data_IF_234294633136
#
_entry.id   IF_234294633136
#
_cell.length_a   1.000
_cell.length_b   1.000
_cell.length_c   1.000
_cell.angle_alpha   90.00
_cell.angle_beta   90.00
_cell.angle_gamma   90.00
#
_symmetry.space_group_name_H-M   'P 1'
#
loop_
_entity.id
_entity.type
_entity.pdbx_description
1 polymer ?
#
# COMPACT_ATOMS: atom_id res chain seq x y z
N UNK A 1 -19.41 -15.23 3.05
CA UNK A 1 -18.78 -14.56 2.36
C UNK A 1 -18.19 -13.37 2.75
N UNK A 2 -17.49 -13.13 3.14
CA UNK A 2 -16.58 -11.88 3.72
C UNK A 2 -16.27 -10.68 2.72
N UNK A 3 -16.62 -10.16 1.55
CA UNK A 3 -15.84 -9.60 1.13
C UNK A 3 -14.94 -9.01 1.68
N UNK A 4 -13.16 -9.60 1.71
CA UNK A 4 -12.05 -9.14 2.66
C UNK A 4 -11.97 -7.71 2.03
N UNK A 5 -12.43 -6.65 2.89
CA UNK A 5 -13.18 -5.32 3.47
C UNK A 5 -12.58 -4.42 4.21
N UNK A 6 -10.94 -4.75 4.44
CA UNK A 6 -10.22 -3.83 5.73
C UNK A 6 -10.50 -2.28 5.48
N UNK A 7 -11.01 -1.62 6.27
CA UNK A 7 -10.97 -0.13 6.60
C UNK A 7 -9.88 0.97 5.68
N UNK A 8 -8.56 0.17 5.84
CA UNK A 8 -7.20 0.55 5.18
C UNK A 8 -6.73 -0.51 4.08
N UNK A 9 -6.02 0.04 3.56
CA UNK A 9 -5.20 -1.06 2.77
C UNK A 9 -4.56 -2.04 3.60
N UNK A 10 -5.11 -3.54 3.09
CA UNK A 10 -4.09 -4.77 4.04
C UNK A 10 -3.22 -5.08 3.57
N UNK A 11 -2.00 -5.64 4.30
CA UNK A 11 -0.70 -6.59 3.73
C UNK A 11 -1.53 -7.56 2.82
N UNK A 12 -2.73 -7.76 3.57
CA UNK A 12 -3.03 -9.40 2.49
C UNK A 12 -3.08 -9.11 0.99
N UNK A 13 -3.28 -7.88 0.44
CA UNK A 13 -4.18 -7.37 -0.54
C UNK A 13 -2.50 -6.89 -1.80
N UNK A 14 -1.73 -7.35 -1.08
CA UNK A 14 -0.13 -7.35 -1.73
C UNK A 14 -0.50 -8.40 -3.35
N UNK A 15 -0.65 -9.79 -3.00
CA UNK A 15 -0.47 -10.74 -3.92
C UNK A 15 -1.29 -10.66 -4.58
N UNK A 16 -2.25 -9.48 -5.06
CA UNK A 16 -3.20 -9.24 -5.85
C UNK A 16 -2.34 -8.30 -6.80
N UNK A 17 -1.21 -7.54 -6.39
CA UNK A 17 -0.94 -6.66 -7.67
C UNK A 17 0.35 -7.37 -7.91
N UNK A 18 0.77 -8.06 -7.94
CA UNK A 18 1.44 -8.64 -9.19
C UNK A 18 0.81 -9.38 -10.35
N UNK A 19 1.34 -8.77 -11.26
CA UNK A 19 0.88 -8.93 -12.85
C UNK A 19 0.34 -8.13 -12.85
N UNK A 20 -0.22 -7.19 -12.30
CA UNK A 20 -1.02 -5.57 -12.57
C UNK A 20 -0.34 -4.63 -13.32
N UNK A 21 0.95 -4.83 -13.11
CA UNK A 21 1.83 -4.34 -13.76
C UNK A 21 3.43 -5.20 -13.93
N UNK A 22 4.56 -5.12 -14.87
CA UNK A 22 5.74 -5.53 -15.09
C UNK A 22 7.11 -4.48 -14.31
N UNK A 23 8.21 -5.42 -14.67
CA UNK A 23 9.49 -4.17 -14.58
C UNK A 23 9.74 -4.18 -12.50
N UNK A 24 10.24 -2.81 -12.22
CA UNK A 24 10.40 -2.80 -11.50
C UNK A 24 9.24 -2.63 -10.39
N UNK A 25 7.79 -2.35 -10.95
CA UNK A 25 6.82 -2.57 -9.97
C UNK A 25 6.53 -4.06 -9.57
N UNK A 26 6.65 -5.02 -10.86
CA UNK A 26 6.46 -6.83 -10.66
C UNK A 26 7.60 -6.75 -8.59
N UNK A 27 8.95 -6.68 -9.18
CA UNK A 27 10.34 -6.70 -8.48
C UNK A 27 9.74 -6.00 -7.22
N UNK A 28 9.04 -5.13 -7.06
CA UNK A 28 8.81 -4.42 -5.28
C UNK A 28 7.80 -4.98 -4.63
N UNK A 29 6.40 -5.31 -5.55
CA UNK A 29 5.70 -6.06 -5.26
C UNK A 29 6.12 -7.34 -4.21
N UNK A 30 7.01 -8.35 -5.16
CA UNK A 30 7.88 -9.56 -5.10
C UNK A 30 8.19 -9.40 -4.12
N UNK A 31 9.22 -8.17 -3.44
CA UNK A 31 9.99 -8.22 -2.44
C UNK A 31 8.99 -7.85 -0.95
N UNK A 32 8.44 -6.70 -0.95
CA UNK A 32 7.29 -6.70 0.22
C UNK A 32 6.45 -7.57 0.43
N UNK A 33 5.54 -8.74 -0.54
CA UNK A 33 5.37 -9.86 0.12
C UNK A 33 6.29 -10.57 0.98
N UNK A 34 7.68 -11.46 1.01
CA UNK A 34 8.58 -11.69 1.52
C UNK A 34 8.29 -10.82 2.88
N UNK A 35 8.00 -10.03 3.17
CA UNK A 35 8.32 -9.13 4.40
C UNK A 35 7.61 -9.59 5.22
N UNK A 36 7.72 -9.09 6.77
CA UNK A 36 6.61 -9.26 7.26
C UNK A 36 6.08 -7.63 7.61
N UNK A 37 4.57 -7.53 8.10
CA UNK A 37 3.31 -6.77 7.90
C UNK A 37 4.08 -5.06 9.01
N UNK A 38 4.73 -5.26 10.43
CA UNK A 38 5.65 -4.59 10.85
C UNK A 38 6.81 -4.07 10.19
N UNK A 39 7.30 -4.91 8.98
CA UNK A 39 8.58 -4.22 9.05
C UNK A 39 8.06 -2.44 7.83
N UNK A 40 9.17 -1.92 8.10
CA UNK A 40 9.25 -0.35 7.79
C UNK A 40 8.70 -0.59 6.14
N UNK A 41 9.38 -1.20 5.50
CA UNK A 41 9.05 -1.12 3.82
C UNK A 41 7.28 -1.95 3.47
N UNK A 42 7.05 -2.72 4.38
CA UNK A 42 5.56 -2.92 4.31
C UNK A 42 4.46 -2.06 4.97
N UNK A 43 5.33 -0.73 5.93
CA UNK A 43 3.88 0.04 6.10
C UNK A 43 4.16 1.12 5.27
N UNK A 44 5.24 1.31 4.93
CA UNK A 44 5.68 2.06 3.77
C UNK A 44 4.88 1.93 2.60
N UNK A 45 4.80 0.58 2.33
CA UNK A 45 4.25 0.55 1.13
C UNK A 45 2.71 0.45 1.34
N UNK A 46 2.10 -0.04 2.55
CA UNK A 46 0.76 0.20 2.91
C UNK A 46 0.46 1.70 2.55
N UNK A 47 1.28 2.47 3.40
CA UNK A 47 1.05 3.55 3.29
C UNK A 47 0.72 4.56 1.85
N UNK A 48 1.51 3.97 0.82
CA UNK A 48 1.31 4.30 0.13
C UNK A 48 0.18 4.28 -0.85
N UNK A 49 -0.42 2.92 -0.68
CA UNK A 49 -1.29 1.89 -1.04
C UNK A 49 -2.59 2.55 -0.75
N UNK A 50 -2.51 3.26 0.31
CA UNK A 50 -3.86 3.78 1.25
C UNK A 50 -3.84 5.18 0.22
N UNK A 51 -2.85 5.73 0.05
CA UNK A 51 -3.05 7.50 -0.36
C UNK A 51 -3.56 6.86 -2.28
N UNK A 52 -3.27 5.67 -2.69
CA UNK A 52 -3.33 5.65 -4.30
C UNK A 52 -4.85 5.26 -4.00
N UNK A 53 -5.21 4.43 -3.21
CA UNK A 53 -6.64 4.05 -3.75
C UNK A 53 -7.72 4.76 -3.07
N UNK A 54 -7.24 6.02 -2.16
CA UNK A 54 -7.78 6.92 -1.49
C UNK A 54 -8.54 6.21 -0.28
N UNK A 55 -8.20 4.97 0.66
CA UNK A 55 -8.84 4.48 1.08
C UNK A 55 -9.46 5.08 2.44
N UNK A 56 -8.88 6.27 2.82
CA UNK A 56 -9.66 7.45 3.93
C UNK A 56 -10.85 7.66 3.73
N UNK A 57 -11.15 7.82 1.98
CA UNK A 57 -12.46 7.80 1.53
C UNK A 57 -13.57 7.35 1.60
N UNK A 58 -13.03 5.74 1.81
CA UNK A 58 -13.50 4.40 1.79
C UNK A 58 -14.67 4.29 2.94
N UNK A 59 -16.40 4.55 2.29
CA UNK A 59 -17.35 4.44 3.80
C UNK A 59 -18.10 3.14 3.33
N UNK A 60 -18.62 3.05 4.69
CA UNK A 60 -19.78 2.11 4.63
C UNK A 60 -20.89 2.10 3.58
N UNK A 61 -21.05 1.19 2.79
CA UNK A 61 -22.04 1.13 1.45
C UNK A 61 -21.30 1.96 0.43
N UNK A 62 -20.19 2.46 0.15
CA UNK A 62 -19.55 2.79 -0.96
C UNK A 62 -19.34 1.98 -1.69
N UNK A 63 -19.40 1.84 -3.38
CA UNK A 63 -18.74 0.85 -4.52
C UNK A 63 -17.71 0.37 -4.12
N UNK A 64 -16.40 1.13 -3.57
CA UNK A 64 -14.97 0.90 -3.64
C UNK A 64 -15.30 -0.43 -2.18
N UNK A 65 -16.03 -0.25 -0.90
CA UNK A 65 -16.26 -1.38 -0.12
C UNK A 65 -16.76 -2.41 -0.59
N UNK A 66 -18.01 -2.40 -1.77
CA UNK A 66 -18.42 -3.50 -2.51
C UNK A 66 -17.40 -4.20 -3.01
N UNK A 67 -16.01 -3.82 -3.58
CA UNK A 67 -15.18 -4.25 -4.34
C UNK A 67 -14.28 -5.33 -3.82
N UNK A 68 -13.83 -5.22 -2.63
CA UNK A 68 -12.79 -6.35 -2.14
C UNK A 68 -11.81 -5.13 -2.30
N UNK A 69 -10.85 -4.86 -1.26
CA UNK A 69 -9.15 -4.39 -1.07
C UNK A 69 -8.55 -4.85 -2.50
N UNK A 70 -8.46 -5.82 -2.58
CA UNK A 70 -7.39 -6.62 -4.17
C UNK A 70 -8.08 -6.01 -5.08
N UNK A 71 -9.18 -5.72 -5.70
CA UNK A 71 -9.86 -5.38 -6.61
C UNK A 71 -9.50 -3.90 -6.79
N UNK A 72 -10.10 -3.16 -5.98
CA UNK A 72 -9.97 -1.93 -5.53
C UNK A 72 -8.07 -1.50 -5.82
N UNK A 73 -7.33 -2.16 -5.40
CA UNK A 73 -6.04 -1.88 -5.63
C UNK A 73 -5.66 -1.96 -7.00
N UNK A 74 -5.74 -3.22 -7.18
CA UNK A 74 -5.11 -3.75 -8.69
C UNK A 74 -6.39 -2.14 -9.34
N UNK A 75 -7.08 -1.99 -9.47
CA UNK A 75 -7.87 -1.15 -10.42
C UNK A 75 -6.88 0.05 -10.03
N UNK A 76 -6.39 0.84 -9.22
CA UNK A 76 -5.57 1.82 -8.49
C UNK A 76 -4.47 2.21 -9.32
N UNK A 77 -3.59 0.71 -9.18
CA UNK A 77 -2.33 0.72 -10.02
C UNK A 77 -2.55 0.87 -11.40
N UNK A 78 -3.62 -0.36 -11.92
CA UNK A 78 -3.97 -0.12 -13.68
C UNK A 78 -4.38 1.13 -13.75
N UNK A 79 -5.19 2.10 -13.24
CA UNK A 79 -5.77 3.35 -13.31
C UNK A 79 -4.87 4.89 -13.29
N UNK A 80 -3.52 4.36 -13.00
CA UNK A 80 -2.37 5.08 -12.54
C UNK A 80 -1.64 5.64 -13.76
N UNK A 81 -1.63 6.62 -14.43
CA UNK A 81 -1.33 6.94 -15.66
C UNK A 81 0.35 7.24 -15.79
N UNK A 82 0.95 6.93 -14.39
CA UNK A 82 2.05 7.35 -14.20
C UNK A 82 3.92 6.02 -14.86
N UNK A 83 4.35 6.18 -15.19
CA UNK A 83 5.39 5.26 -15.39
C UNK A 83 5.83 4.55 -13.38
N UNK A 84 6.08 2.97 -13.89
CA UNK A 84 6.56 2.69 -13.00
C UNK A 84 7.21 3.31 -11.93
N UNK A 85 8.43 4.05 -12.20
CA UNK A 85 9.16 4.74 -11.74
C UNK A 85 8.52 5.75 -10.78
N UNK A 86 7.69 6.17 -10.97
CA UNK A 86 6.73 6.87 -10.77
C UNK A 86 5.25 6.22 -9.61
N UNK A 87 5.14 5.27 -9.47
CA UNK A 87 5.25 4.76 -8.18
C UNK A 87 6.22 4.36 -7.16
N UNK A 88 7.83 3.86 -7.74
CA UNK A 88 9.07 3.57 -6.82
C UNK A 88 9.04 4.96 -6.36
N UNK A 89 8.76 6.14 -6.42
CA UNK A 89 9.43 7.71 -6.23
C UNK A 89 8.13 7.39 -5.11
N UNK A 90 6.71 7.62 -5.51
CA UNK A 90 5.54 7.11 -4.03
C UNK A 90 6.06 6.22 -2.92
N UNK A 91 6.16 5.35 -3.16
CA UNK A 91 6.74 4.19 -2.53
C UNK A 91 8.39 4.82 -1.26
N UNK A 92 9.06 5.59 -2.36
CA UNK A 92 10.45 5.73 -1.57
C UNK A 92 9.84 7.44 -0.58
N UNK A 93 8.95 7.98 -0.76
CA UNK A 93 8.79 9.11 -0.31
C UNK A 93 7.90 8.82 0.49
N UNK A 94 6.77 7.56 0.86
CA UNK A 94 6.26 7.13 2.14
C UNK A 94 7.20 5.98 3.11
N UNK A 95 8.03 5.56 2.51
CA UNK A 95 9.34 4.74 3.42
C UNK A 95 9.83 6.35 4.12
N UNK A 96 10.10 7.50 3.58
CA UNK A 96 10.89 8.18 4.26
C UNK A 96 9.70 8.92 5.25
N UNK A 97 8.93 8.79 5.49
CA UNK A 97 7.48 9.69 6.19
C UNK A 97 7.31 8.01 7.32
N UNK A 98 7.74 7.09 6.93
CA UNK A 98 7.52 6.29 7.95
C UNK A 98 8.51 6.14 9.16
N UNK A 99 10.35 5.89 8.26
CA UNK A 99 11.36 6.08 9.08
C UNK A 99 11.13 7.52 9.84
N UNK A 100 11.00 8.44 9.13
CA UNK A 100 10.99 9.67 10.29
C UNK A 100 10.14 9.73 10.97
N UNK A 101 8.78 9.20 11.11
CA UNK A 101 8.10 8.48 12.12
C UNK A 101 8.18 7.99 13.28
N UNK A 102 8.89 6.76 12.98
CA UNK A 102 9.70 5.77 13.76
C UNK A 102 10.64 6.09 14.24
N UNK A 103 11.93 7.49 13.72
CA UNK A 103 12.77 7.66 14.51
C UNK A 103 12.13 9.44 15.48
N UNK A 104 11.34 9.35 15.02
CA UNK A 104 10.75 10.51 16.02
C UNK A 104 10.04 9.70 17.24
N UNK A 105 9.48 8.41 17.04
CA UNK A 105 8.77 7.81 18.34
C UNK A 105 9.96 7.28 19.37
N UNK A 106 11.06 6.70 18.68
CA UNK A 106 11.87 6.09 19.47
C UNK A 106 12.20 7.23 20.32
N UNK A 107 12.66 8.04 19.90
CA UNK A 107 13.49 9.33 20.17
C UNK A 107 12.13 9.86 21.94
N UNK A 108 11.09 9.78 21.25
CA UNK A 108 10.16 10.07 22.56
C UNK A 108 9.06 9.19 23.56
N UNK A 109 10.13 8.07 22.70
CA UNK A 109 9.87 6.67 24.13
C UNK A 109 10.95 6.05 25.00
N UNK A 110 12.36 6.98 24.44
CA UNK A 110 13.26 6.95 25.19
C UNK A 110 13.54 8.13 26.39
N UNK A 111 12.84 8.81 26.55
CA UNK A 111 12.82 10.20 27.50
C UNK A 111 11.83 9.75 28.49
#
# INVERSE_FOLDING_TARGET
MYRNNELMFPHSAIPALRGVRNGAWLELTEHIEQLDEANEESLAFTLMMVRLCGCLNCQPGSYKLSLGCDTCASRAVTSFKGSDSALLRRFRKAKEEVEAFLASHEASNAA
#
